data_IF_422118690299
#
_entry.id   IF_422118690299
#
_cell.length_a   1.000
_cell.length_b   1.000
_cell.length_c   1.000
_cell.angle_alpha   90.00
_cell.angle_beta   90.00
_cell.angle_gamma   90.00
#
_symmetry.space_group_name_H-M   'P 1'
#
loop_
_entity.id
_entity.type
_entity.pdbx_description
1 polymer ?
#
# COMPACT_ATOMS: atom_id res chain seq x y z
N UNK A 1 -11.83 2.26 54.40
CA UNK A 1 -13.26 1.20 53.65
C UNK A 1 -13.14 2.09 52.06
N UNK A 2 -13.10 1.44 51.26
CA UNK A 2 -13.76 2.04 49.77
C UNK A 2 -12.62 2.99 48.91
N UNK A 3 -11.77 2.93 48.29
CA UNK A 3 -11.43 2.15 46.90
C UNK A 3 -13.01 3.11 46.27
N UNK A 4 -12.09 3.51 44.93
CA UNK A 4 -12.76 3.52 43.47
C UNK A 4 -11.21 4.07 42.82
N UNK A 5 -11.16 3.15 41.93
CA UNK A 5 -10.06 3.26 41.03
C UNK A 5 -10.82 4.16 40.05
N UNK A 6 -9.64 5.00 39.24
CA UNK A 6 -9.89 5.87 37.76
C UNK A 6 -9.11 4.91 36.75
N UNK A 7 -9.98 3.91 36.42
CA UNK A 7 -9.80 2.68 35.50
C UNK A 7 -9.86 3.95 33.74
N UNK A 8 -8.27 4.35 33.43
CA UNK A 8 -7.58 4.77 32.23
C UNK A 8 -7.97 3.83 30.92
N UNK A 9 -9.42 4.02 30.59
CA UNK A 9 -9.32 3.26 29.47
C UNK A 9 -8.16 3.77 27.93
N UNK A 10 -7.80 2.53 27.88
CA UNK A 10 -6.73 2.74 26.75
C UNK A 10 -7.58 3.00 25.19
N UNK A 11 -7.50 4.77 24.98
CA UNK A 11 -8.41 4.55 24.10
C UNK A 11 -7.75 3.78 22.39
N UNK A 12 -8.26 3.05 21.29
CA UNK A 12 -7.72 2.23 20.74
C UNK A 12 -6.78 3.21 19.82
N UNK A 13 -5.49 3.31 20.05
CA UNK A 13 -4.94 4.28 19.34
C UNK A 13 -4.28 3.60 18.13
N UNK A 14 -4.32 3.66 16.87
CA UNK A 14 -3.80 2.97 15.58
C UNK A 14 -2.43 3.86 15.31
N UNK A 15 -1.11 3.41 15.52
CA UNK A 15 0.24 3.73 15.12
C UNK A 15 0.71 3.86 13.76
N UNK A 16 0.13 5.07 12.38
CA UNK A 16 0.37 4.38 11.40
C UNK A 16 1.58 5.26 11.34
N UNK A 17 2.40 3.93 10.86
CA UNK A 17 3.99 4.41 10.15
C UNK A 17 4.20 4.30 8.61
N UNK A 18 4.92 5.68 8.11
CA UNK A 18 5.54 4.94 6.87
C UNK A 18 6.34 4.74 6.22
N UNK A 19 6.99 3.82 5.41
CA UNK A 19 8.31 3.60 5.23
C UNK A 19 8.17 3.88 3.71
N UNK A 20 9.01 5.21 3.31
CA UNK A 20 9.59 5.73 2.23
C UNK A 20 10.46 4.77 1.24
N UNK A 21 9.89 4.58 -0.34
CA UNK A 21 10.76 3.59 -1.18
C UNK A 21 10.75 1.80 -1.16
N UNK A 22 9.43 1.23 -1.53
CA UNK A 22 9.45 0.13 -1.34
C UNK A 22 9.20 -0.73 -0.36
N UNK A 23 8.09 -1.35 0.08
CA UNK A 23 7.85 -1.87 1.20
C UNK A 23 9.40 -2.75 1.24
N UNK A 24 9.93 -3.04 0.83
CA UNK A 24 11.25 -4.21 0.89
C UNK A 24 12.56 -3.35 2.16
N UNK A 25 12.83 -2.49 1.51
CA UNK A 25 13.36 -2.31 2.75
C UNK A 25 13.26 -1.07 3.97
N UNK A 26 12.19 -0.79 3.51
CA UNK A 26 11.46 0.22 4.18
C UNK A 26 10.95 -0.76 5.79
N UNK A 27 10.41 -1.94 5.42
CA UNK A 27 9.66 -2.53 6.15
C UNK A 27 10.76 -3.31 6.84
N UNK A 28 11.67 -3.72 6.34
CA UNK A 28 12.60 -4.69 6.47
C UNK A 28 13.31 -3.77 8.02
N UNK A 29 13.82 -2.60 7.73
CA UNK A 29 14.24 -1.91 8.27
C UNK A 29 13.58 -1.08 10.11
N UNK A 30 11.76 -1.52 9.81
CA UNK A 30 11.29 -1.12 10.83
C UNK A 30 10.95 -2.19 11.83
N UNK A 31 11.11 -3.38 11.10
CA UNK A 31 11.36 -4.59 12.14
C UNK A 31 12.75 -4.82 12.53
N UNK A 32 13.84 -4.60 12.05
CA UNK A 32 14.96 -5.15 12.87
C UNK A 32 15.59 -3.51 13.84
N UNK A 33 14.91 -2.64 13.54
CA UNK A 33 15.41 -1.46 13.79
C UNK A 33 14.53 -1.23 14.89
N UNK A 34 13.21 -1.01 14.91
CA UNK A 34 12.49 -0.45 15.53
C UNK A 34 11.25 -1.30 16.56
N UNK A 35 10.86 -2.56 15.82
CA UNK A 35 10.18 -4.06 16.98
C UNK A 35 11.43 -4.23 17.69
N UNK A 36 12.24 -4.55 17.41
CA UNK A 36 13.76 -5.22 18.02
C UNK A 36 13.85 -4.48 19.60
N UNK A 37 13.54 -2.70 19.46
CA UNK A 37 14.12 -1.95 20.65
C UNK A 37 12.58 -1.78 21.01
N UNK A 38 11.65 -1.59 20.67
CA UNK A 38 10.41 -1.15 21.15
C UNK A 38 9.39 -2.28 21.71
N UNK A 39 9.34 -3.44 21.01
CA UNK A 39 8.88 -4.79 21.43
C UNK A 39 7.35 -5.14 20.66
N UNK A 40 6.82 -3.56 20.04
CA UNK A 40 5.62 -3.92 19.22
C UNK A 40 5.71 -4.45 18.25
N UNK A 41 4.86 -5.03 17.79
CA UNK A 41 4.33 -6.39 16.35
C UNK A 41 3.20 -5.45 15.90
N UNK A 42 3.58 -5.33 14.73
CA UNK A 42 2.56 -4.25 14.18
C UNK A 42 1.39 -5.86 13.46
N UNK A 43 0.31 -5.34 13.80
CA UNK A 43 -0.64 -6.52 13.42
C UNK A 43 -1.05 -6.41 12.03
N UNK A 44 -0.96 -5.55 11.23
CA UNK A 44 -1.28 -5.10 9.84
C UNK A 44 -0.23 -4.02 8.84
N UNK A 45 0.02 -4.59 7.74
CA UNK A 45 0.56 -3.35 6.72
C UNK A 45 -0.63 -3.76 5.87
N UNK A 46 -0.32 -1.83 5.55
CA UNK A 46 -1.10 -1.33 4.26
C UNK A 46 -0.18 -1.05 2.85
N UNK A 47 -0.31 -1.71 2.33
CA UNK A 47 0.54 -1.58 0.61
C UNK A 47 -0.20 -0.15 -0.15
N UNK A 48 -0.18 0.53 -0.29
CA UNK A 48 -0.25 1.59 -0.94
C UNK A 48 -0.03 1.77 -2.83
N UNK A 49 -0.90 1.48 -3.64
CA UNK A 49 -0.67 1.50 -4.94
C UNK A 49 -1.34 2.19 -6.26
N UNK A 50 -0.67 2.74 -6.53
CA UNK A 50 -1.48 3.70 -7.96
C UNK A 50 -1.10 2.99 -9.44
N UNK A 51 -2.02 3.16 -10.35
CA UNK A 51 -2.12 2.95 -11.91
C UNK A 51 -0.71 3.44 -12.07
N UNK A 52 -0.55 4.22 -11.99
CA UNK A 52 0.79 5.12 -12.69
C UNK A 52 2.13 4.04 -12.50
N UNK A 53 1.82 4.08 -10.77
CA UNK A 53 3.12 3.40 -10.03
C UNK A 53 3.21 1.67 -11.08
N UNK A 54 1.97 0.89 -11.32
CA UNK A 54 2.25 -0.17 -11.73
C UNK A 54 2.68 -0.07 -13.05
N UNK A 55 2.12 0.78 -13.98
CA UNK A 55 2.40 1.04 -15.24
C UNK A 55 4.06 0.74 -15.74
N UNK A 56 4.60 1.97 -14.29
CA UNK A 56 5.92 2.04 -14.10
C UNK A 56 6.72 1.35 -14.53
N UNK A 57 6.47 0.26 -13.37
CA UNK A 57 7.06 -1.10 -13.01
C UNK A 57 6.31 -2.41 -14.52
N UNK A 58 5.84 -1.94 -14.94
CA UNK A 58 5.87 -2.97 -16.27
C UNK A 58 6.81 -3.36 -16.85
N UNK A 59 8.03 -2.60 -16.58
CA UNK A 59 9.56 -2.40 -17.65
C UNK A 59 9.68 -1.85 -19.12
N UNK A 60 8.38 -1.59 -19.40
CA UNK A 60 7.72 -1.07 -21.07
C UNK A 60 8.39 0.94 -21.16
N UNK A 61 8.03 1.19 -19.68
CA UNK A 61 8.16 2.43 -19.73
C UNK A 61 9.48 3.04 -19.06
N UNK A 62 10.61 3.66 -19.63
CA UNK A 62 11.90 4.93 -19.19
C UNK A 62 11.38 5.95 -18.39
N UNK A 63 11.23 5.85 -16.81
CA UNK A 63 10.70 6.49 -16.13
C UNK A 63 11.93 7.56 -15.81
N UNK A 64 12.26 8.87 -15.75
CA UNK A 64 12.81 10.05 -15.30
C UNK A 64 12.73 11.03 -14.72
N UNK A 65 13.31 10.79 -13.03
CA UNK A 65 12.89 11.69 -12.17
C UNK A 65 13.15 13.34 -12.45
N UNK A 66 12.38 13.99 -12.36
CA UNK A 66 12.15 15.37 -12.92
C UNK A 66 11.56 15.63 -13.70
N UNK A 67 11.24 14.43 -14.92
CA UNK A 67 10.50 14.77 -16.22
C UNK A 67 9.49 14.12 -15.58
N UNK A 68 8.04 14.49 -16.80
CA UNK A 68 6.64 14.37 -16.97
C UNK A 68 6.81 12.93 -17.34
N UNK A 69 5.82 12.21 -17.29
CA UNK A 69 5.40 10.44 -17.32
C UNK A 69 5.47 10.71 -18.72
N UNK A 70 5.89 9.64 -19.44
CA UNK A 70 5.58 9.30 -20.89
C UNK A 70 4.30 9.34 -21.18
N UNK A 71 3.59 10.43 -22.32
CA UNK A 71 2.30 10.08 -22.48
C UNK A 71 1.75 9.17 -22.72
N UNK A 72 2.14 7.72 -23.55
CA UNK A 72 1.76 6.49 -23.56
C UNK A 72 1.05 5.71 -22.20
N UNK A 73 1.79 6.32 -20.57
CA UNK A 73 1.82 5.70 -19.67
C UNK A 73 0.13 6.52 -19.17
N UNK A 74 0.16 7.51 -20.12
CA UNK A 74 -1.68 8.15 -19.06
C UNK A 74 -2.84 7.48 -19.91
N UNK A 75 -2.50 6.77 -21.31
CA UNK A 75 -3.27 6.13 -21.90
C UNK A 75 -4.05 4.73 -20.96
N UNK A 76 -5.19 4.42 -21.11
CA UNK A 76 -6.09 3.15 -20.58
C UNK A 76 -4.88 1.64 -21.09
N UNK A 77 -4.50 0.80 -20.30
CA UNK A 77 -3.86 -0.03 -20.74
C UNK A 77 -3.72 -1.41 -19.82
N UNK A 78 -4.31 -1.91 -19.22
CA UNK A 78 -4.54 -3.11 -18.58
C UNK A 78 -3.42 -4.44 -19.01
N UNK A 79 -2.69 -4.48 -19.68
CA UNK A 79 -1.74 -5.16 -20.00
C UNK A 79 -0.11 -4.88 -19.17
N UNK A 80 -0.09 -3.33 -19.09
CA UNK A 80 0.57 -2.59 -18.36
C UNK A 80 0.68 -2.71 -16.87
N UNK A 81 -0.70 -2.32 -16.40
CA UNK A 81 -1.19 -2.90 -14.88
C UNK A 81 -0.73 -4.25 -14.58
N UNK A 82 -0.84 -5.47 -15.75
CA UNK A 82 -0.82 -6.60 -15.08
C UNK A 82 0.71 -6.99 -15.13
N UNK A 83 1.49 -7.07 -16.39
CA UNK A 83 3.09 -6.73 -16.59
C UNK A 83 3.59 -6.31 -14.98
N UNK A 84 2.82 -4.67 -14.18
CA UNK A 84 3.44 -4.17 -12.72
C UNK A 84 3.36 -4.80 -11.87
N UNK A 85 2.05 -5.52 -11.79
CA UNK A 85 1.60 -6.61 -10.44
C UNK A 85 2.48 -7.34 -9.77
N UNK A 86 3.06 -7.86 -10.87
CA UNK A 86 4.56 -8.67 -10.30
C UNK A 86 5.04 -7.83 -9.09
N UNK A 87 5.54 -6.51 -9.29
CA UNK A 87 6.13 -5.54 -8.28
C UNK A 87 4.83 -5.91 -6.95
N UNK A 88 4.19 -5.54 -6.84
CA UNK A 88 2.91 -5.11 -5.96
C UNK A 88 2.94 -6.85 -5.38
N UNK A 89 2.85 -8.13 -5.99
CA UNK A 89 2.52 -9.12 -5.64
C UNK A 89 4.24 -9.91 -4.73
N UNK A 90 4.87 -9.76 -4.96
CA UNK A 90 6.43 -9.46 -4.74
C UNK A 90 6.18 -8.57 -2.94
N UNK A 91 5.73 -7.62 -2.85
CA UNK A 91 5.52 -6.80 -1.43
C UNK A 91 4.30 -7.58 -0.65
N UNK A 92 3.32 -8.33 -1.58
CA UNK A 92 2.46 -8.91 -0.60
C UNK A 92 2.95 -10.09 0.22
N UNK A 93 4.18 -10.91 -0.61
CA UNK A 93 4.84 -12.25 0.05
C UNK A 93 5.45 -11.64 0.66
N UNK A 94 6.29 -10.48 1.10
CA UNK A 94 7.42 -10.04 1.70
C UNK A 94 6.56 -9.69 2.92
N UNK A 95 5.67 -9.19 2.99
CA UNK A 95 4.72 -8.95 4.21
C UNK A 95 3.94 -10.01 5.09
N UNK A 96 3.85 -10.98 4.22
CA UNK A 96 3.55 -11.89 4.82
C UNK A 96 4.71 -13.04 5.83
N UNK A 97 5.74 -12.56 4.57
CA UNK A 97 7.17 -12.54 5.44
C UNK A 97 7.46 -12.39 6.54
N UNK A 98 6.92 -11.52 7.47
CA UNK A 98 7.13 -10.88 8.88
C UNK A 98 5.48 -11.32 8.98
N UNK A 99 4.72 -12.53 8.75
CA UNK A 99 3.62 -12.61 9.70
C UNK A 99 2.28 -11.79 9.64
N UNK A 100 2.36 -10.67 8.86
CA UNK A 100 1.27 -10.09 9.08
C UNK A 100 0.64 -10.16 7.92
N UNK A 101 -1.00 -9.99 7.76
CA UNK A 101 -2.02 -9.97 6.73
C UNK A 101 -1.57 -8.32 5.87
N UNK A 102 -1.69 -8.77 4.98
CA UNK A 102 -1.59 -7.41 3.95
C UNK A 102 -2.97 -6.79 3.51
N UNK A 103 -2.62 -5.39 3.41
CA UNK A 103 -3.87 -4.74 2.74
C UNK A 103 -3.86 -3.90 1.78
N UNK A 104 -4.20 -3.85 0.96
CA UNK A 104 -3.90 -3.07 -0.80
C UNK A 104 -4.95 -1.90 -0.51
N UNK A 105 -4.03 -0.48 -0.54
CA UNK A 105 -4.96 0.39 -0.76
C UNK A 105 -4.59 1.06 -1.97
N UNK A 106 -5.45 1.20 -2.82
CA UNK A 106 -5.52 1.42 -4.15
C UNK A 106 -5.95 3.25 -4.07
N UNK A 107 -4.82 3.56 -4.86
CA UNK A 107 -4.69 5.60 -4.61
C UNK A 107 -5.36 5.77 -5.98
N UNK A 108 -6.90 6.35 -6.30
CA UNK A 108 -7.31 6.70 -7.57
C UNK A 108 -6.98 7.91 -7.70
N UNK A 109 -6.33 8.36 -8.46
CA UNK A 109 -6.24 9.79 -9.77
C UNK A 109 -7.31 9.94 -10.38
N UNK A 110 -7.95 11.04 -10.44
CA UNK A 110 -8.72 11.43 -11.59
C UNK A 110 -8.56 10.78 -13.08
N UNK A 111 -7.01 10.54 -13.12
CA UNK A 111 -6.77 10.25 -14.89
C UNK A 111 -6.86 9.03 -15.15
N UNK A 112 -6.74 8.08 -13.84
CA UNK A 112 -6.97 6.61 -13.68
C UNK A 112 -8.24 6.46 -14.27
N UNK A 113 -8.48 5.21 -15.03
CA UNK A 113 -9.74 4.32 -15.49
C UNK A 113 -9.90 3.41 -14.87
N UNK A 114 -10.88 3.45 -14.57
CA UNK A 114 -12.06 2.60 -13.26
C UNK A 114 -11.70 1.40 -14.05
N UNK A 115 -11.62 0.82 -15.07
CA UNK A 115 -11.11 -0.75 -15.60
C UNK A 115 -9.78 -0.93 -15.04
N UNK A 116 -8.89 -0.23 -14.91
CA UNK A 116 -7.46 -0.61 -14.20
C UNK A 116 -7.74 -0.15 -12.70
N UNK A 117 -8.14 0.40 -11.92
CA UNK A 117 -8.63 0.64 -11.21
C UNK A 117 -8.72 -1.40 -10.40
N UNK A 118 -10.01 -1.74 -11.61
CA UNK A 118 -10.59 -2.80 -10.66
C UNK A 118 -9.74 -4.02 -11.41
N UNK A 119 -9.12 -3.81 -12.43
CA UNK A 119 -7.83 -5.14 -11.93
C UNK A 119 -7.10 -5.29 -11.78
N UNK A 120 -6.55 -4.15 -11.19
CA UNK A 120 -5.71 -3.71 -9.66
C UNK A 120 -6.33 -4.74 -8.60
N UNK A 121 -7.83 -4.54 -8.08
CA UNK A 121 -8.76 -5.27 -6.98
C UNK A 121 -9.11 -6.56 -7.21
N UNK A 122 -9.20 -7.04 -8.45
CA UNK A 122 -8.79 -8.42 -9.09
C UNK A 122 -7.56 -8.92 -8.78
N UNK A 123 -6.38 -8.51 -9.70
CA UNK A 123 -4.91 -9.05 -8.80
C UNK A 123 -5.20 -9.29 -7.27
N UNK A 124 -5.31 -8.26 -6.86
CA UNK A 124 -4.55 -8.06 -5.13
C UNK A 124 -5.83 -9.07 -4.50
N UNK A 125 -6.70 -9.22 -4.65
CA UNK A 125 -8.02 -10.27 -4.08
C UNK A 125 -7.86 -11.59 -4.60
N UNK A 126 -7.40 -11.72 -5.59
CA UNK A 126 -7.31 -13.32 -6.02
C UNK A 126 -5.41 -13.69 -5.37
N UNK A 127 -4.51 -12.63 -5.03
CA UNK A 127 -3.88 -12.57 -4.41
C UNK A 127 -4.00 -12.99 -2.90
N UNK A 128 -5.11 -13.23 -2.15
CA UNK A 128 -5.71 -13.13 -1.00
C UNK A 128 -5.57 -12.26 -0.03
N UNK A 129 -5.14 -11.09 -0.49
CA UNK A 129 -4.85 -9.35 0.50
C UNK A 129 -6.38 -8.81 0.40
N UNK A 130 -6.93 -7.95 1.85
CA UNK A 130 -7.96 -7.35 1.22
C UNK A 130 -7.39 -5.78 0.43
N UNK A 131 -8.54 -5.45 0.02
CA UNK A 131 -8.44 -4.35 -0.65
C UNK A 131 -9.58 -2.96 -0.47
N UNK A 132 -8.91 -2.21 -0.50
CA UNK A 132 -10.03 -0.62 -0.19
C UNK A 132 -9.40 0.09 -1.71
N UNK A 133 -10.15 0.63 -2.40
CA UNK A 133 -10.07 2.09 -3.21
C UNK A 133 -10.34 3.44 -2.55
N UNK A 134 -9.03 3.63 -2.26
CA UNK A 134 -9.16 5.32 -1.52
C UNK A 134 -9.19 6.08 -2.79
N UNK A 135 -9.86 7.98 -2.15
CA UNK A 135 -9.95 8.83 -2.88
C UNK A 135 -9.58 9.89 -2.55
N UNK A 136 -7.91 9.64 -1.82
CA UNK A 136 -7.38 10.96 -0.94
C UNK A 136 -7.26 12.12 -1.55
N UNK A 137 -7.26 12.21 -2.94
CA UNK A 137 -7.09 13.05 -3.92
C UNK A 137 -8.55 14.05 -4.40
N UNK A 138 -9.49 13.80 -4.49
CA UNK A 138 -10.94 14.08 -4.29
C UNK A 138 -11.81 13.96 -3.25
N UNK A 139 -11.62 13.09 -2.39
CA UNK A 139 -12.36 13.24 -1.36
C UNK A 139 -11.76 13.44 0.59
N UNK A 140 -10.45 13.78 0.56
CA UNK A 140 -9.88 14.01 1.43
C UNK A 140 -9.41 12.38 2.56
N UNK A 141 -9.69 13.24 3.69
CA UNK A 141 -9.27 11.89 4.66
C UNK A 141 -10.70 11.06 4.99
N UNK A 142 -11.62 11.23 4.53
CA UNK A 142 -13.08 10.45 4.30
C UNK A 142 -13.27 9.52 3.46
N UNK A 143 -11.84 9.06 2.16
CA UNK A 143 -12.41 8.80 1.10
C UNK A 143 -11.20 7.55 0.87
#
# INVERSE_FOLDING_TARGET
GHDAGQEGGCEPGYVLTEAGFGADMGLERFFDLKCSVSGMRPEAAVLVVTVRALKAHSGKYRIVSGKELPPAMLEENLEDVRAGASNMLKHLSIVRGFGMEPVVAINVFPTDHDCEVEEIRRIATEAGAHVAAVHPVTEGGAG
#
